data_IF_602604186432
#
_entry.id   IF_602604186432
#
_cell.length_a   1.000
_cell.length_b   1.000
_cell.length_c   1.000
_cell.angle_alpha   90.00
_cell.angle_beta   90.00
_cell.angle_gamma   90.00
#
_symmetry.space_group_name_H-M   'P 1'
#
loop_
_entity.id
_entity.type
_entity.pdbx_description
1 polymer ?
#
# COMPACT_ATOMS: atom_id res chain seq x y z
N UNK A 1 -4.35 1.23 28.38
CA UNK A 1 -4.61 2.25 26.74
C UNK A 1 -3.15 1.99 26.27
N UNK A 2 -3.28 1.27 24.98
CA UNK A 2 -2.17 1.44 23.71
C UNK A 2 -2.43 2.61 23.05
N UNK A 3 -1.05 3.32 23.16
CA UNK A 3 -1.04 4.48 22.27
C UNK A 3 -0.20 4.25 21.36
N UNK A 4 -0.24 5.13 19.81
CA UNK A 4 0.73 5.12 18.73
C UNK A 4 1.13 6.38 19.06
N UNK A 5 2.48 6.05 18.97
CA UNK A 5 3.77 6.91 19.30
C UNK A 5 3.99 8.02 17.27
N UNK A 6 3.47 9.02 16.99
CA UNK A 6 3.61 9.64 15.55
C UNK A 6 4.59 10.71 15.98
N UNK A 7 6.33 10.22 14.97
CA UNK A 7 6.96 10.98 15.36
C UNK A 7 6.91 11.90 13.44
N UNK A 8 6.97 13.17 14.02
CA UNK A 8 7.72 14.31 12.58
C UNK A 8 8.84 14.77 12.38
N UNK A 9 10.12 14.04 13.27
CA UNK A 9 11.52 14.92 12.77
C UNK A 9 12.01 13.60 12.65
N UNK A 10 11.49 12.44 11.85
CA UNK A 10 12.34 11.39 10.82
C UNK A 10 12.63 11.66 9.58
N UNK A 11 13.40 11.06 8.94
CA UNK A 11 13.70 11.24 7.39
C UNK A 11 13.40 10.29 6.70
N UNK A 12 12.45 9.07 6.89
CA UNK A 12 11.96 7.98 6.52
C UNK A 12 10.12 8.48 6.81
N UNK A 13 9.70 8.26 5.73
CA UNK A 13 8.12 8.20 5.58
C UNK A 13 7.79 6.12 5.53
N UNK A 14 7.20 5.77 7.28
CA UNK A 14 7.25 4.39 7.29
C UNK A 14 6.32 3.86 8.60
N UNK A 15 5.76 3.20 9.07
CA UNK A 15 4.95 2.68 9.81
C UNK A 15 5.41 0.74 9.74
N UNK A 16 5.11 0.36 10.58
CA UNK A 16 4.75 -1.01 11.03
C UNK A 16 3.39 -1.69 10.44
N UNK A 17 3.63 -2.85 10.12
CA UNK A 17 2.24 -3.17 9.42
C UNK A 17 1.47 -4.27 10.66
N UNK A 18 -0.03 -3.47 11.19
CA UNK A 18 -0.82 -3.71 12.44
C UNK A 18 0.33 -3.52 13.81
N UNK A 19 -0.25 -4.28 14.91
CA UNK A 19 0.21 -3.97 15.96
C UNK A 19 1.29 -5.18 16.16
N UNK A 20 2.34 -4.45 17.01
CA UNK A 20 2.96 -5.32 17.33
C UNK A 20 3.32 -5.41 18.90
N UNK A 21 2.44 -5.25 19.68
CA UNK A 21 2.05 -5.50 21.23
C UNK A 21 2.77 -4.12 21.99
N UNK A 22 2.89 -3.20 21.58
CA UNK A 22 3.47 -2.27 22.78
C UNK A 22 3.04 -1.02 21.82
N UNK A 23 3.44 0.48 22.30
CA UNK A 23 3.91 1.29 21.70
C UNK A 23 4.52 1.21 20.03
N UNK A 24 4.09 1.83 19.08
CA UNK A 24 4.46 2.07 17.74
C UNK A 24 4.56 3.14 16.99
N UNK A 25 5.57 3.47 16.16
CA UNK A 25 6.03 4.33 16.26
C UNK A 25 5.43 4.65 14.41
N UNK A 26 4.93 5.55 13.98
CA UNK A 26 4.41 6.04 12.84
C UNK A 26 4.81 7.25 12.28
N UNK A 27 5.95 7.09 11.27
CA UNK A 27 7.23 8.68 10.98
C UNK A 27 6.07 9.41 9.84
N UNK A 28 6.64 10.44 10.36
CA UNK A 28 5.45 11.43 9.13
C UNK A 28 6.56 12.59 8.88
N UNK A 29 7.65 12.17 7.70
CA UNK A 29 8.52 13.75 8.10
C UNK A 29 8.08 14.75 7.33
N UNK A 30 7.91 16.27 7.28
CA UNK A 30 7.54 17.37 6.30
C UNK A 30 7.12 16.98 4.96
N UNK A 31 7.89 16.05 4.27
CA UNK A 31 7.57 15.75 2.76
C UNK A 31 6.34 14.67 2.66
N UNK A 32 6.26 13.58 3.73
CA UNK A 32 5.26 12.71 3.83
C UNK A 32 3.80 13.79 4.28
N UNK A 33 3.83 14.22 5.15
CA UNK A 33 2.67 14.58 5.56
C UNK A 33 1.70 16.02 4.50
N UNK A 34 3.05 16.33 3.44
CA UNK A 34 2.43 17.42 3.21
C UNK A 34 1.57 16.55 1.37
N UNK A 35 1.70 15.05 1.27
CA UNK A 35 0.83 14.55 0.84
C UNK A 35 -0.15 13.58 1.44
N UNK A 36 -1.51 13.55 1.43
CA UNK A 36 -2.77 13.47 1.82
C UNK A 36 -2.38 11.60 2.20
N UNK A 37 -2.29 11.12 0.83
CA UNK A 37 -2.31 9.78 -0.11
C UNK A 37 -1.04 9.48 0.98
N UNK A 38 0.11 9.62 1.23
CA UNK A 38 1.60 9.06 2.14
C UNK A 38 1.08 8.79 3.70
N UNK A 39 0.44 10.26 4.05
CA UNK A 39 0.09 9.83 5.69
C UNK A 39 -1.13 8.53 5.41
N UNK A 40 -2.02 8.78 4.69
CA UNK A 40 -3.19 7.57 4.66
C UNK A 40 -2.14 5.72 4.34
N UNK A 41 -1.28 6.35 3.35
CA UNK A 41 -0.45 4.86 3.26
C UNK A 41 0.35 4.32 4.68
N UNK A 42 0.64 4.87 5.43
CA UNK A 42 1.68 4.91 6.41
C UNK A 42 0.50 4.45 7.68
N UNK A 43 -0.60 4.98 7.64
CA UNK A 43 -2.17 4.79 8.33
C UNK A 43 -2.45 3.26 8.11
N UNK A 44 -2.35 2.96 6.79
CA UNK A 44 -2.40 1.66 6.58
C UNK A 44 -1.70 0.54 6.81
N UNK A 45 -0.39 1.13 6.43
CA UNK A 45 0.06 -0.57 7.26
C UNK A 45 0.07 -0.26 8.77
N UNK A 46 0.22 0.40 9.26
CA UNK A 46 -0.68 0.71 10.94
C UNK A 46 -1.89 -0.10 11.21
N UNK A 47 -2.75 0.40 10.48
CA UNK A 47 -3.87 -0.82 10.70
C UNK A 47 -3.71 -2.21 10.31
N UNK A 48 -2.51 -2.61 9.67
CA UNK A 48 -2.81 -4.15 9.18
C UNK A 48 -2.76 -4.06 7.65
N UNK A 49 -2.49 -3.64 6.65
CA UNK A 49 -2.69 -3.60 5.10
C UNK A 49 -1.21 -3.85 5.02
N UNK A 50 -1.09 -4.74 3.93
CA UNK A 50 0.26 -5.12 2.98
C UNK A 50 0.35 -3.88 1.68
N UNK A 51 1.22 -3.98 0.96
CA UNK A 51 1.50 -3.07 -0.39
C UNK A 51 0.24 -4.24 -1.02
N UNK A 52 -0.30 -3.30 -2.15
CA UNK A 52 -1.31 -4.12 -3.15
C UNK A 52 -0.65 -5.33 -4.32
N UNK A 53 0.89 -4.64 -4.27
CA UNK A 53 1.16 -5.62 -5.50
C UNK A 53 2.04 -6.53 -4.71
N UNK A 54 1.93 -7.34 -3.73
CA UNK A 54 2.19 -8.25 -3.10
C UNK A 54 1.01 -9.18 -2.44
N UNK A 55 0.04 -8.79 -3.08
CA UNK A 55 -1.58 -9.43 -2.87
C UNK A 55 -0.57 -11.59 -3.47
N UNK A 56 -1.29 -12.43 -3.09
CA UNK A 56 -0.96 -13.62 -3.49
C UNK A 56 -1.76 -13.68 -4.70
N UNK A 57 -2.56 -13.11 -5.14
CA UNK A 57 -3.04 -13.37 -6.77
C UNK A 57 -2.82 -12.06 -7.68
N UNK A 58 -1.82 -11.35 -7.41
CA UNK A 58 -1.31 -10.18 -8.16
C UNK A 58 -1.05 -10.43 -9.69
N UNK A 59 -0.27 -11.77 -9.68
CA UNK A 59 -0.25 -12.33 -10.93
C UNK A 59 -1.31 -12.69 -12.03
N UNK A 60 -2.66 -12.38 -11.81
CA UNK A 60 -3.76 -12.49 -12.78
C UNK A 60 -3.81 -10.67 -13.07
N UNK A 61 -3.10 -9.37 -12.48
CA UNK A 61 -3.55 -8.35 -12.45
C UNK A 61 -2.42 -7.13 -13.63
N UNK A 62 -1.00 -7.59 -12.40
CA UNK A 62 -0.03 -7.14 -13.41
C UNK A 62 1.26 -8.22 -13.31
N UNK A 63 1.81 -7.48 -14.12
CA UNK A 63 3.64 -8.43 -14.36
C UNK A 63 4.70 -7.44 -13.58
N UNK A 64 5.63 -8.00 -13.10
CA UNK A 64 6.91 -8.11 -12.69
C UNK A 64 8.11 -7.59 -13.53
N UNK A 65 8.92 -6.77 -14.03
CA UNK A 65 9.44 -6.94 -14.95
C UNK A 65 11.12 -6.71 -13.74
N UNK A 66 11.59 -8.20 -13.49
CA UNK A 66 12.96 -8.28 -12.20
C UNK A 66 13.90 -7.63 -13.63
N UNK A 67 14.38 -7.49 -14.92
CA UNK A 67 14.95 -6.98 -15.04
C UNK A 67 15.35 -5.15 -15.03
N UNK A 68 14.20 -4.56 -14.77
CA UNK A 68 14.54 -2.47 -14.79
C UNK A 68 14.29 -2.83 -12.74
N UNK A 69 14.45 -3.53 -11.90
CA UNK A 69 14.45 -3.55 -10.25
C UNK A 69 15.71 -3.18 -10.09
N UNK A 70 16.26 -2.50 -9.14
CA UNK A 70 17.30 -2.30 -8.56
C UNK A 70 18.17 -3.35 -7.84
N UNK A 71 19.16 -4.10 -7.71
CA UNK A 71 19.97 -4.89 -7.45
C UNK A 71 19.57 -4.93 -6.05
N UNK A 72 18.91 -5.77 -5.23
CA UNK A 72 19.13 -6.11 -3.80
C UNK A 72 17.55 -5.46 -3.51
N UNK A 73 16.88 -5.39 -4.11
CA UNK A 73 15.17 -4.48 -3.95
C UNK A 73 14.61 -5.41 -4.13
N UNK A 74 14.27 -6.60 -4.94
CA UNK A 74 13.95 -7.66 -5.96
C UNK A 74 12.92 -8.29 -4.11
N UNK A 75 13.19 -8.44 -3.41
CA UNK A 75 12.52 -8.68 -2.24
C UNK A 75 11.05 -7.90 -1.71
N UNK A 76 11.13 -6.64 -2.22
CA UNK A 76 10.03 -5.22 -2.32
C UNK A 76 8.87 -6.06 -3.13
N UNK A 77 8.93 -7.08 -4.26
CA UNK A 77 8.38 -7.28 -5.10
C UNK A 77 7.76 -8.91 -4.93
N UNK A 78 8.09 -9.53 -3.87
CA UNK A 78 7.58 -10.74 -3.20
C UNK A 78 5.79 -10.53 -2.87
N UNK A 79 5.23 -11.54 -3.08
CA UNK A 79 4.35 -11.98 -2.62
C UNK A 79 4.13 -12.44 -1.62
N UNK A 80 2.82 -12.37 -0.77
CA UNK A 80 2.49 -13.28 0.55
C UNK A 80 1.76 -14.34 0.45
N UNK A 81 1.44 -15.02 1.11
CA UNK A 81 1.34 -15.95 1.29
C UNK A 81 -0.36 -16.14 1.52
N UNK A 82 -1.52 -16.81 1.18
CA UNK A 82 -2.86 -17.25 1.19
C UNK A 82 -2.80 -17.38 3.03
N UNK A 83 -1.71 -17.82 3.68
CA UNK A 83 -2.29 -17.95 5.04
C UNK A 83 -1.74 -17.17 5.64
N UNK A 84 -1.15 -15.96 4.82
CA UNK A 84 -0.71 -14.88 6.11
C UNK A 84 -1.45 -13.57 5.74
N UNK A 85 -1.91 -13.28 4.66
CA UNK A 85 -2.47 -11.94 3.71
C UNK A 85 -4.48 -12.70 3.27
N UNK A 86 -5.26 -12.45 3.48
CA UNK A 86 -6.36 -12.56 3.16
C UNK A 86 -6.89 -11.97 1.80
N UNK A 87 -7.42 -11.55 0.79
CA UNK A 87 -7.88 -10.24 -0.37
C UNK A 87 -9.66 -10.08 0.43
N UNK A 88 -9.95 -11.09 1.29
CA UNK A 88 -11.24 -10.48 1.68
C UNK A 88 -12.51 -10.78 0.76
N UNK A 89 -12.08 -11.43 -0.76
CA UNK A 89 -12.82 -11.35 -1.54
C UNK A 89 -12.91 -10.57 -2.71
N UNK A 90 -12.28 -9.02 -1.88
CA UNK A 90 -12.13 -7.44 -3.00
C UNK A 90 -11.18 -7.68 -3.92
N UNK A 91 -11.89 -7.09 -5.10
CA UNK A 91 -11.02 -7.03 -6.31
C UNK A 91 -9.87 -5.89 -6.17
N UNK A 92 -8.61 -7.05 -6.99
CA UNK A 92 -7.15 -5.98 -7.33
C UNK A 92 -7.55 -4.35 -7.52
N UNK A 93 -7.11 -3.52 -6.38
CA UNK A 93 -6.86 -2.34 -6.77
C UNK A 93 -5.66 -1.62 -7.06
N UNK A 94 -5.92 -1.34 -8.69
CA UNK A 94 -4.54 -0.70 -9.43
C UNK A 94 -4.37 0.72 -9.09
N UNK A 95 -5.20 2.03 -8.66
CA UNK A 95 -5.51 3.06 -8.27
C UNK A 95 -5.25 3.13 -5.96
N UNK A 96 -4.78 1.63 -5.63
CA UNK A 96 -5.08 1.63 -4.05
C UNK A 96 -3.51 2.43 -3.44
N UNK A 97 -3.97 2.96 -2.21
CA UNK A 97 -2.99 3.86 -1.56
C UNK A 97 -1.57 3.02 -1.54
N UNK A 98 -1.83 1.53 -1.48
CA UNK A 98 -1.11 0.48 -1.04
C UNK A 98 -0.40 -0.14 -2.49
N UNK A 99 -0.58 0.50 -3.36
CA UNK A 99 -0.29 0.01 -4.46
C UNK A 99 1.46 0.87 -4.73
N UNK A 100 2.01 0.48 -5.38
CA UNK A 100 3.14 0.92 -5.69
C UNK A 100 3.11 1.45 -7.21
N UNK A 101 4.11 2.71 -7.10
CA UNK A 101 4.23 2.99 -8.45
C UNK A 101 5.00 2.12 -9.84
N UNK A 102 4.44 2.19 -11.10
CA UNK A 102 4.88 1.28 -12.01
C UNK A 102 6.28 1.52 -12.37
N UNK A 103 7.28 2.65 -11.08
CA UNK A 103 8.25 2.60 -11.95
C UNK A 103 9.22 2.62 -10.58
N UNK A 104 8.72 2.06 -9.14
CA UNK A 104 9.01 1.92 -8.10
C UNK A 104 10.26 1.30 -8.24
N UNK A 105 11.50 1.02 -7.39
CA UNK A 105 12.68 0.62 -7.22
C UNK A 105 13.27 0.17 -8.58
N UNK A 106 12.93 1.26 -9.78
CA UNK A 106 13.37 1.17 -10.94
C UNK A 106 15.60 1.60 -11.10
N UNK A 107 15.81 0.98 -11.58
CA UNK A 107 17.03 0.67 -12.20
C UNK A 107 17.36 1.89 -13.23
N UNK A 108 16.35 2.17 -14.38
CA UNK A 108 16.77 2.59 -15.59
C UNK A 108 15.68 4.05 -15.78
N UNK A 109 14.80 4.44 -14.86
CA UNK A 109 13.36 4.78 -15.31
C UNK A 109 12.38 3.98 -15.60
N UNK A 110 12.50 2.50 -16.48
CA UNK A 110 11.18 1.89 -16.96
C UNK A 110 10.81 1.26 -15.73
N UNK A 111 9.67 0.84 -16.49
CA UNK A 111 8.38 0.27 -15.60
C UNK A 111 8.80 -1.14 -14.84
N UNK A 112 9.07 -1.15 -13.46
CA UNK A 112 8.85 -2.45 -13.14
C UNK A 112 7.52 -3.09 -12.72
N UNK A 113 6.64 -2.40 -12.85
CA UNK A 113 5.30 -2.91 -12.47
C UNK A 113 4.38 -2.35 -13.93
N UNK A 114 4.06 -3.75 -14.62
CA UNK A 114 3.24 -3.97 -15.84
C UNK A 114 1.79 -4.10 -15.66
N UNK A 115 0.86 -3.53 -15.97
CA UNK A 115 -0.22 -4.20 -15.63
C UNK A 115 -0.96 -5.01 -16.26
N UNK A 116 -1.83 -5.61 -17.04
CA UNK A 116 -2.09 -6.21 -17.72
C UNK A 116 -3.30 -6.05 -18.17
N UNK A 117 -4.49 -5.48 -17.59
CA UNK A 117 -5.54 -4.27 -18.46
C UNK A 117 -4.80 -3.05 -19.01
N UNK A 118 -5.12 -2.74 -20.09
CA UNK A 118 -5.00 -1.50 -20.55
C UNK A 118 -5.20 -0.32 -20.29
N UNK A 119 -4.38 0.65 -20.15
CA UNK A 119 -5.19 1.81 -19.56
C UNK A 119 -5.14 2.27 -18.00
N UNK A 120 -4.61 1.30 -17.11
CA UNK A 120 -4.78 1.14 -16.03
C UNK A 120 -3.48 2.41 -15.10
N UNK A 121 -3.62 3.52 -14.61
CA UNK A 121 -2.39 3.69 -13.77
C UNK A 121 -2.71 3.10 -12.39
N UNK A 122 -1.49 3.46 -12.18
CA UNK A 122 -0.80 2.29 -10.56
C UNK A 122 -0.53 3.67 -9.35
N UNK A 123 -1.13 3.56 -8.85
CA UNK A 123 -0.55 4.26 -7.28
C UNK A 123 -1.06 5.96 -6.96
N UNK A 124 -1.96 5.82 -8.36
CA UNK A 124 -2.67 7.27 -8.54
C UNK A 124 -3.28 8.32 -7.03
N UNK A 125 -3.27 7.08 -5.70
CA UNK A 125 -4.13 7.60 -4.62
C UNK A 125 -5.17 8.26 -4.74
N UNK A 126 -5.94 7.82 -5.51
CA UNK A 126 -7.26 8.30 -6.49
C UNK A 126 -8.85 7.73 -5.92
N UNK A 127 -8.27 6.87 -4.77
CA UNK A 127 -9.67 5.98 -4.65
C UNK A 127 -10.30 6.10 -2.84
N UNK A 128 -10.96 6.31 -3.40
CA UNK A 128 -11.15 7.03 -1.34
C UNK A 128 -11.20 5.61 -0.56
N UNK A 129 -11.23 5.50 0.64
CA UNK A 129 -10.50 5.28 2.52
C UNK A 129 -11.77 4.08 2.29
N UNK A 130 -13.06 3.71 1.88
CA UNK A 130 -13.99 2.86 2.08
C UNK A 130 -13.59 1.98 1.05
N UNK A 131 -13.22 2.08 -0.16
CA UNK A 131 -13.09 0.33 -0.79
C UNK A 131 -11.72 0.13 -0.40
N UNK A 132 -10.27 0.73 0.25
CA UNK A 132 -9.94 -0.04 1.32
C UNK A 132 -10.55 -0.65 2.06
N UNK A 133 -10.94 0.22 2.87
CA UNK A 133 -11.39 -0.53 4.55
C UNK A 133 -12.77 -1.00 4.50
N UNK A 134 -13.54 -1.34 3.30
CA UNK A 134 -13.87 -2.89 2.91
C UNK A 134 -13.24 -4.32 2.60
N UNK A 135 -11.73 -4.29 2.74
CA UNK A 135 -11.28 -5.57 2.98
C UNK A 135 -10.66 -5.72 4.00
N UNK A 136 -10.51 -5.31 5.17
CA UNK A 136 -10.59 -5.63 6.55
C UNK A 136 -11.84 -6.13 7.39
N UNK A 137 -12.80 -5.07 7.45
CA UNK A 137 -13.48 -5.16 8.63
C UNK A 137 -15.03 -5.67 8.13
N UNK A 138 -15.51 -6.16 6.64
CA UNK A 138 -16.92 -6.23 6.77
C UNK A 138 -17.83 -5.33 7.28
N UNK A 139 -17.62 -4.11 7.01
CA UNK A 139 -17.79 -2.84 7.36
C UNK A 139 -18.57 -2.18 6.07
N UNK A 140 -19.60 -2.62 5.12
CA UNK A 140 -20.30 -2.33 3.95
C UNK A 140 -19.66 -0.67 4.27
N UNK A 141 -19.49 -0.33 2.82
CA UNK A 141 -19.61 1.36 2.97
C UNK A 141 -20.68 2.09 2.59
N UNK A 142 -20.70 2.95 4.07
CA UNK A 142 -21.87 3.67 4.26
C UNK A 142 -21.58 4.94 3.62
N UNK A 143 -21.96 4.91 2.27
CA UNK A 143 -21.91 6.30 1.85
C UNK A 143 -22.37 7.58 2.38
N UNK A 144 -21.67 7.98 2.78
CA UNK A 144 -22.07 9.55 3.68
C UNK A 144 -22.65 10.43 2.49
N UNK A 145 -23.38 10.59 2.23
CA UNK A 145 -24.33 11.80 1.75
C UNK A 145 -24.16 12.70 2.87
N UNK A 146 -24.07 13.80 1.82
CA UNK A 146 -23.33 15.15 2.48
C UNK A 146 -24.68 15.33 3.27
N UNK A 147 -25.02 15.68 4.77
CA UNK A 147 -25.83 16.80 5.04
C UNK A 147 -25.14 18.16 5.21
#
# INVERSE_FOLDING_TARGET
MQYNNFIFFDNSCYSYVGRIGGPQTVAYPQWCINSFGSVLHELYHALGFFHEQSRPDRDKYVTINHNNIQSGKEHNFEKYNTDFVTTFGVNYDYSSVMHYHSTAFSKNGKRTIVTKKTKKQLGTFTKTICQSMSQRCGIGCVNGTNR
#
